data_IF_671695892437
#
_entry.id   IF_671695892437
#
_cell.length_a   1.000
_cell.length_b   1.000
_cell.length_c   1.000
_cell.angle_alpha   90.00
_cell.angle_beta   90.00
_cell.angle_gamma   90.00
#
_symmetry.space_group_name_H-M   'P 1'
#
loop_
_entity.id
_entity.type
_entity.pdbx_description
1 polymer ?
#
# COMPACT_ATOMS: atom_id res chain seq x y z
N UNK A 1 0.81 -29.23 -8.94
CA UNK A 1 -0.12 -29.42 -9.54
C UNK A 1 -1.58 -28.54 -9.38
N UNK A 2 -1.18 -27.17 -8.70
CA UNK A 2 -2.10 -26.25 -8.01
C UNK A 2 -1.85 -24.75 -9.06
N UNK A 3 -1.15 -24.54 -9.86
CA UNK A 3 -0.28 -23.59 -10.00
C UNK A 3 -1.93 -22.88 -11.14
N UNK A 4 -2.60 -23.70 -11.92
CA UNK A 4 -3.64 -23.54 -12.91
C UNK A 4 -4.93 -22.85 -12.30
N UNK A 5 -5.22 -23.44 -11.37
CA UNK A 5 -6.71 -23.55 -10.64
C UNK A 5 -6.78 -21.96 -9.69
N UNK A 6 -5.19 -21.75 -9.41
CA UNK A 6 -4.90 -20.64 -8.10
C UNK A 6 -5.11 -19.53 -9.66
N UNK A 7 -4.54 -19.34 -10.66
CA UNK A 7 -4.64 -18.76 -12.03
C UNK A 7 -5.67 -18.28 -12.09
N UNK A 8 -6.64 -19.50 -12.18
CA UNK A 8 -8.46 -19.25 -13.15
C UNK A 8 -9.01 -18.42 -11.70
N UNK A 9 -8.68 -18.87 -10.80
CA UNK A 9 -9.60 -17.76 -9.58
C UNK A 9 -8.94 -16.59 -9.55
N UNK A 10 -7.70 -16.34 -9.07
CA UNK A 10 -7.21 -14.43 -9.26
C UNK A 10 -7.43 -14.21 -11.03
N UNK A 11 -7.60 -14.40 -12.10
CA UNK A 11 -8.27 -14.15 -12.99
C UNK A 11 -9.73 -13.99 -13.08
N UNK A 12 -10.49 -14.44 -12.65
CA UNK A 12 -12.10 -14.39 -12.17
C UNK A 12 -12.46 -13.16 -10.96
N UNK A 13 -11.23 -13.39 -10.47
CA UNK A 13 -11.47 -12.39 -9.24
C UNK A 13 -11.43 -11.08 -10.10
N UNK A 14 -10.10 -10.72 -10.47
CA UNK A 14 -9.49 -9.50 -11.38
C UNK A 14 -10.66 -8.91 -12.38
N UNK A 15 -11.39 -9.96 -13.22
CA UNK A 15 -12.69 -9.85 -14.50
C UNK A 15 -13.88 -9.01 -13.27
N UNK A 16 -13.78 -9.73 -12.14
CA UNK A 16 -15.14 -8.89 -10.80
C UNK A 16 -14.77 -7.16 -10.80
N UNK A 17 -13.44 -7.37 -10.22
CA UNK A 17 -12.79 -6.43 -9.61
C UNK A 17 -12.28 -4.90 -10.91
N UNK A 18 -12.63 -5.52 -11.75
CA UNK A 18 -12.51 -4.77 -13.15
C UNK A 18 -13.98 -4.32 -13.62
N UNK A 19 -14.96 -4.66 -12.89
CA UNK A 19 -16.31 -3.79 -13.13
C UNK A 19 -16.95 -3.03 -12.21
N UNK A 20 -15.73 -3.39 -10.73
CA UNK A 20 -15.59 -2.16 -9.80
C UNK A 20 -14.55 -0.74 -10.10
N UNK A 21 -15.68 0.51 -9.63
CA UNK A 21 -15.03 1.35 -10.15
C UNK A 21 -14.04 2.09 -9.15
N UNK A 22 -14.42 2.06 -7.72
CA UNK A 22 -13.84 2.34 -6.57
C UNK A 22 -12.17 1.30 -6.48
N UNK A 23 -12.06 0.25 -6.77
CA UNK A 23 -11.06 -0.64 -6.94
C UNK A 23 -10.38 -0.04 -8.21
N UNK A 24 -11.11 -0.07 -9.39
CA UNK A 24 -10.19 0.77 -10.46
C UNK A 24 -9.72 2.27 -10.54
N UNK A 25 -10.42 2.83 -9.29
CA UNK A 25 -9.77 4.13 -8.58
C UNK A 25 -8.77 3.79 -7.90
N UNK A 26 -8.90 3.20 -6.91
CA UNK A 26 -7.77 2.55 -6.19
C UNK A 26 -6.49 2.04 -6.85
N UNK A 27 -6.21 0.99 -7.78
CA UNK A 27 -5.25 1.02 -8.64
C UNK A 27 -4.87 2.19 -9.36
N UNK A 28 -4.92 3.19 -9.71
CA UNK A 28 -5.04 4.19 -10.51
C UNK A 28 -4.56 5.45 -9.60
N UNK A 29 -4.77 5.04 -8.71
CA UNK A 29 -4.20 6.08 -7.79
C UNK A 29 -2.51 5.74 -6.98
N UNK A 30 -2.61 4.31 -6.80
CA UNK A 30 -1.41 3.76 -6.59
C UNK A 30 -0.39 3.99 -7.67
N UNK A 31 -0.66 3.50 -8.75
CA UNK A 31 -0.13 3.65 -10.14
C UNK A 31 0.87 5.01 -9.96
N UNK A 32 -0.01 5.98 -10.14
CA UNK A 32 0.34 6.79 -9.86
C UNK A 32 1.01 7.87 -8.73
N UNK A 33 1.12 7.21 -7.85
CA UNK A 33 1.69 7.51 -6.45
C UNK A 33 2.31 8.29 -6.57
N UNK A 34 2.56 9.63 -5.42
CA UNK A 34 3.56 10.85 -5.07
C UNK A 34 3.68 10.42 -3.65
N UNK A 35 4.90 10.53 -3.44
CA UNK A 35 4.56 10.46 -1.86
C UNK A 35 5.25 11.98 -1.38
N UNK A 36 4.60 11.96 -0.22
CA UNK A 36 3.91 13.42 0.50
C UNK A 36 4.42 13.42 1.88
N UNK A 37 5.16 14.23 2.49
CA UNK A 37 5.69 14.26 3.88
C UNK A 37 4.73 13.94 4.74
N UNK A 38 3.36 15.20 4.57
CA UNK A 38 2.16 16.14 5.10
C UNK A 38 1.38 14.62 5.25
N UNK A 39 1.56 13.78 4.60
CA UNK A 39 0.40 12.48 4.63
C UNK A 39 0.90 10.95 4.85
N UNK A 40 0.58 9.99 5.93
CA UNK A 40 0.80 8.98 6.25
C UNK A 40 -0.14 7.65 5.11
N UNK A 41 0.49 7.73 4.28
CA UNK A 41 -0.15 6.51 3.40
C UNK A 41 -0.36 5.34 3.95
N UNK A 42 -1.10 4.32 3.31
CA UNK A 42 -1.09 2.93 4.04
C UNK A 42 -2.10 2.41 3.34
N UNK A 43 -1.84 0.77 2.62
CA UNK A 43 -2.31 -0.14 1.91
C UNK A 43 -3.05 -0.83 2.53
N UNK A 44 -4.80 -0.71 2.14
CA UNK A 44 -5.33 -1.94 3.15
C UNK A 44 -5.65 -3.38 2.35
N UNK A 45 -5.37 -4.20 2.23
CA UNK A 45 -5.13 -5.95 1.52
C UNK A 45 -6.01 -7.36 2.09
N UNK A 46 -5.91 -7.67 1.60
CA UNK A 46 -6.20 -9.59 1.50
C UNK A 46 -5.36 -10.32 0.57
N UNK A 47 -4.74 -10.76 1.48
CA UNK A 47 -3.78 -11.86 0.28
C UNK A 47 -4.38 -13.06 1.26
N UNK A 48 -4.72 -14.21 -0.13
CA UNK A 48 -5.13 -15.71 -0.09
C UNK A 48 -6.31 -16.17 1.18
N UNK A 49 -6.26 -16.71 1.92
CA UNK A 49 -7.22 -17.29 2.55
C UNK A 49 -7.17 -16.86 4.14
N UNK A 50 -6.82 -15.42 4.06
CA UNK A 50 -6.56 -14.36 5.49
C UNK A 50 -8.16 -14.24 5.35
N UNK A 51 -8.40 -14.13 6.68
CA UNK A 51 -9.41 -14.08 7.63
C UNK A 51 -10.04 -12.56 7.29
N UNK A 52 -8.98 -11.79 7.62
CA UNK A 52 -8.98 -10.59 7.72
C UNK A 52 -8.27 -9.34 7.10
N UNK A 53 -8.92 -8.42 6.92
CA UNK A 53 -7.94 -7.17 6.44
C UNK A 53 -6.93 -6.69 7.13
N UNK A 54 -5.64 -6.42 6.15
CA UNK A 54 -4.86 -5.92 6.83
C UNK A 54 -4.18 -4.74 6.14
N UNK A 55 -3.88 -3.78 6.87
CA UNK A 55 -3.34 -2.58 6.34
C UNK A 55 -1.37 -2.50 6.78
N UNK A 56 -0.83 -1.79 5.57
CA UNK A 56 0.65 -1.99 5.29
C UNK A 56 0.87 -0.31 5.18
N UNK A 57 1.71 0.12 6.42
CA UNK A 57 1.78 1.66 5.89
C UNK A 57 3.21 1.56 5.08
N UNK A 58 3.18 2.94 4.09
CA UNK A 58 4.75 2.92 2.61
C UNK A 58 5.26 4.36 2.83
N UNK A 59 6.34 4.55 2.16
CA UNK A 59 6.43 5.56 1.47
C UNK A 59 6.83 5.68 0.23
N UNK A 60 6.84 4.38 -0.59
CA UNK A 60 7.25 4.30 -2.37
C UNK A 60 6.33 3.00 -2.47
N UNK A 61 6.34 3.00 -3.68
CA UNK A 61 5.48 1.93 -4.67
C UNK A 61 6.14 2.01 -5.85
N UNK A 62 6.38 0.65 -5.74
CA UNK A 62 6.73 -0.16 -7.47
C UNK A 62 5.71 -0.58 -8.08
N UNK A 63 5.56 -0.66 -9.62
CA UNK A 63 4.67 -1.46 -10.40
C UNK A 63 5.30 -2.70 -11.10
N UNK A 64 4.94 -3.80 -11.16
CA UNK A 64 6.11 -4.67 -11.90
C UNK A 64 4.48 -4.73 -12.77
N UNK A 65 4.67 -4.57 -14.60
CA UNK A 65 3.73 -4.92 -15.32
C UNK A 65 3.76 -6.38 -15.84
N UNK A 66 4.66 -7.22 -15.85
CA UNK A 66 4.29 -8.33 -16.22
C UNK A 66 3.33 -9.24 -15.26
N UNK A 67 3.77 -8.79 -13.77
CA UNK A 67 3.20 -9.78 -13.37
C UNK A 67 2.00 -9.09 -12.66
N UNK A 68 1.55 -7.83 -12.92
CA UNK A 68 0.74 -7.21 -12.01
C UNK A 68 0.31 -6.88 -10.89
N UNK A 69 1.85 -6.83 -10.31
CA UNK A 69 2.37 -6.65 -8.81
C UNK A 69 2.86 -5.33 -8.22
N UNK A 70 2.19 -4.96 -7.22
CA UNK A 70 3.18 -3.86 -6.49
C UNK A 70 3.86 -3.98 -5.39
N UNK A 71 4.78 -3.28 -5.02
CA UNK A 71 5.49 -3.56 -4.30
C UNK A 71 6.13 -2.57 -3.29
N UNK A 72 5.36 -2.63 -2.27
CA UNK A 72 4.73 -1.30 -1.41
C UNK A 72 6.31 -1.21 -0.56
N UNK A 73 7.03 0.11 -0.31
CA UNK A 73 8.55 0.14 0.85
C UNK A 73 8.21 0.92 1.87
N UNK A 74 8.29 0.28 3.41
CA UNK A 74 8.24 1.00 4.21
C UNK A 74 10.24 1.83 4.33
N UNK A 75 10.26 3.00 4.85
CA UNK A 75 11.86 3.56 4.86
C UNK A 75 11.61 3.45 6.84
N UNK A 76 12.83 3.72 7.23
CA UNK A 76 13.31 4.08 8.23
C UNK A 76 13.57 5.85 8.75
N UNK A 77 12.66 6.10 10.03
CA UNK A 77 13.36 7.18 10.10
C UNK A 77 14.53 7.78 10.98
N UNK A 78 15.65 8.47 10.66
CA UNK A 78 16.88 8.61 11.87
C UNK A 78 15.99 9.49 13.17
N UNK A 79 17.01 8.79 14.11
CA UNK A 79 15.80 8.73 15.71
C UNK A 79 16.20 9.81 16.20
N UNK A 80 17.17 10.57 15.67
CA UNK A 80 17.50 12.45 16.38
C UNK A 80 16.50 13.27 15.57
N UNK A 81 16.59 13.25 14.29
CA UNK A 81 16.00 14.38 13.26
C UNK A 81 14.48 13.96 12.87
N UNK A 82 14.14 12.85 13.35
CA UNK A 82 12.99 12.64 12.61
C UNK A 82 12.44 12.30 11.24
N UNK A 83 13.86 12.37 10.35
CA UNK A 83 13.89 12.67 8.74
C UNK A 83 13.89 11.45 7.98
N UNK A 84 12.74 11.03 7.18
CA UNK A 84 13.07 9.69 6.82
C UNK A 84 14.50 8.94 5.72
N UNK A 85 14.76 8.40 6.04
CA UNK A 85 16.39 7.69 5.93
C UNK A 85 15.97 6.89 4.35
N UNK A 86 15.77 7.16 3.04
CA UNK A 86 15.03 6.54 1.70
C UNK A 86 16.16 5.16 1.76
N UNK A 87 17.10 5.87 2.01
CA UNK A 87 18.54 4.21 1.80
C UNK A 87 18.11 3.55 2.63
N UNK A 88 17.44 3.65 3.86
CA UNK A 88 17.17 2.31 4.78
C UNK A 88 16.00 1.59 4.74
N UNK A 89 15.88 0.81 3.79
CA UNK A 89 14.67 0.30 4.01
C UNK A 89 14.09 -0.34 5.51
N UNK A 90 12.72 -0.13 5.96
CA UNK A 90 12.40 -0.81 7.18
C UNK A 90 11.39 -2.09 6.83
N UNK A 91 10.75 -2.59 6.11
CA UNK A 91 9.98 -3.36 5.59
C UNK A 91 9.20 -3.02 3.85
N UNK A 92 9.23 -4.13 3.32
CA UNK A 92 8.47 -4.22 2.78
C UNK A 92 6.86 -5.24 1.87
N UNK A 93 6.20 -4.78 1.38
CA UNK A 93 5.15 -6.05 1.05
C UNK A 93 4.89 -5.97 -0.70
N UNK A 94 4.69 -7.23 -1.19
CA UNK A 94 4.55 -7.54 -2.33
C UNK A 94 2.97 -7.78 -2.63
N UNK A 95 2.14 -7.11 -3.27
CA UNK A 95 0.70 -7.95 -3.51
C UNK A 95 0.68 -7.63 -5.00
N UNK A 96 -0.53 -8.38 -5.25
CA UNK A 96 -1.01 -8.55 -6.78
C UNK A 96 -2.13 -7.35 -6.69
N UNK A 97 -2.73 -6.95 -7.88
CA UNK A 97 -3.66 -5.98 -7.68
C UNK A 97 -4.89 -6.17 -7.28
N UNK A 98 -5.56 -7.58 -7.61
CA UNK A 98 -6.20 -8.35 -6.90
C UNK A 98 -6.77 -8.73 -5.37
N UNK A 99 -5.51 -8.60 -4.55
CA UNK A 99 -5.38 -8.39 -3.34
C UNK A 99 -5.19 -7.21 -2.71
N UNK A 100 -5.01 -5.92 -3.43
CA UNK A 100 -5.51 -4.35 -3.13
C UNK A 100 -6.99 -4.11 -2.77
N UNK A 101 -7.38 -3.51 -1.87
CA UNK A 101 -8.81 -3.56 -1.71
C UNK A 101 -8.76 -1.87 -1.51
N UNK A 102 -7.74 -1.27 -0.70
CA UNK A 102 -8.06 0.25 -0.70
C UNK A 102 -6.82 1.26 -0.80
N UNK A 103 -6.67 2.46 -0.87
CA UNK A 103 -5.19 2.90 -0.57
C UNK A 103 -5.87 3.63 0.73
N UNK A 104 -5.19 4.46 1.48
CA UNK A 104 -5.90 5.19 2.48
C UNK A 104 -4.95 6.50 2.56
N UNK A 105 -5.56 7.80 2.74
CA UNK A 105 -4.11 8.98 3.13
C UNK A 105 -4.55 9.86 3.75
N UNK A 106 -3.87 10.00 5.12
CA UNK A 106 -4.47 10.40 5.93
C UNK A 106 -3.24 11.87 6.84
N UNK A 107 -3.85 13.13 6.81
CA UNK A 107 -2.50 14.04 7.17
C UNK A 107 -2.23 13.00 8.51
N UNK A 108 -0.75 14.03 8.55
CA UNK A 108 0.24 13.79 9.70
C UNK A 108 -0.29 15.03 10.54
N UNK A 109 -1.01 14.53 11.74
CA UNK A 109 -0.86 15.44 12.86
C UNK A 109 0.13 16.31 13.46
N UNK A 110 0.16 17.74 13.18
CA UNK A 110 1.34 17.71 13.66
C UNK A 110 1.33 18.07 15.33
N UNK A 111 1.62 17.20 16.10
CA UNK A 111 1.77 17.32 17.48
C UNK A 111 2.55 18.88 18.22
N UNK A 112 2.32 19.82 17.50
CA UNK A 112 2.77 21.16 17.50
C UNK A 112 2.61 22.12 18.76
N UNK A 113 1.19 21.74 19.22
CA UNK A 113 0.18 22.26 20.35
C UNK A 113 0.31 22.13 21.50
N UNK A 114 1.23 20.77 21.93
CA UNK A 114 1.14 20.51 23.22
C UNK A 114 2.28 21.27 24.50
N UNK A 115 2.94 21.99 23.74
CA UNK A 115 4.17 23.40 24.40
C UNK A 115 3.53 24.12 25.17
N UNK A 116 1.59 24.18 25.02
CA UNK A 116 1.21 25.54 26.10
C UNK A 116 1.05 25.40 27.39
N UNK A 117 1.46 24.72 28.21
CA UNK A 117 1.43 24.49 29.57
C UNK A 117 2.58 24.21 30.34
N UNK A 118 3.56 25.49 30.57
CA UNK A 118 4.39 25.31 31.91
C UNK A 118 4.06 26.45 32.41
#
# INVERSE_FOLDING_TARGET
MNSDVQKYKDMEKRLTLMHDKAWLQTIDEIKKFVYDDNFRYSVTYKQDRQRNNRNFTFQDVSFVEETNTFIFTSFSYHWETGELEKDKVSDRLTLKDIEIIKVNKNEVEDYSDLNGFI
#
